data_IF_027137349143
#
_entry.id   IF_027137349143
#
_cell.length_a   1.000
_cell.length_b   1.000
_cell.length_c   1.000
_cell.angle_alpha   90.00
_cell.angle_beta   90.00
_cell.angle_gamma   90.00
#
_symmetry.space_group_name_H-M   'P 1'
#
loop_
_entity.id
_entity.type
_entity.pdbx_description
1 polymer ?
#
# COMPACT_ATOMS: atom_id res chain seq x y z
N UNK A 1 5.29 -18.79 -18.20
CA UNK A 1 4.95 -18.31 -16.94
C UNK A 1 4.61 -19.36 -15.66
N UNK A 2 5.89 -20.52 -15.45
CA UNK A 2 6.16 -21.42 -14.37
C UNK A 2 6.57 -21.11 -13.36
N UNK A 3 7.19 -19.91 -13.17
CA UNK A 3 8.20 -19.57 -12.42
C UNK A 3 7.34 -19.39 -11.01
N UNK A 4 6.29 -18.41 -10.96
CA UNK A 4 5.99 -18.29 -9.60
C UNK A 4 5.41 -19.62 -8.84
N UNK A 5 4.78 -20.51 -10.38
CA UNK A 5 4.55 -21.56 -9.24
C UNK A 5 5.53 -22.77 -8.68
N UNK A 6 6.51 -22.66 -9.52
CA UNK A 6 7.90 -23.14 -8.93
C UNK A 6 8.69 -22.86 -7.84
N UNK A 7 8.50 -21.33 -7.59
CA UNK A 7 9.16 -20.79 -6.26
C UNK A 7 7.70 -21.32 -5.29
N UNK A 8 6.72 -21.15 -5.47
CA UNK A 8 6.08 -21.37 -4.65
C UNK A 8 6.01 -23.11 -4.36
N UNK A 9 6.13 -23.69 -4.84
CA UNK A 9 6.67 -25.31 -4.39
C UNK A 9 7.64 -25.39 -4.09
N UNK A 10 8.87 -24.53 -3.98
CA UNK A 10 9.97 -24.84 -3.17
C UNK A 10 9.89 -24.00 -2.26
N UNK A 11 9.24 -23.26 -2.04
CA UNK A 11 9.09 -22.10 -0.65
C UNK A 11 8.01 -22.73 0.27
N UNK A 12 7.42 -23.82 -0.09
CA UNK A 12 6.38 -24.72 0.65
C UNK A 12 7.19 -25.31 1.69
N UNK A 13 8.33 -25.95 1.31
CA UNK A 13 9.21 -26.30 2.44
C UNK A 13 9.31 -25.37 3.31
N UNK A 14 9.41 -24.63 3.21
CA UNK A 14 9.39 -23.00 4.19
C UNK A 14 8.58 -23.46 5.18
N UNK A 15 7.40 -23.15 4.88
CA UNK A 15 5.95 -23.56 5.18
C UNK A 15 6.03 -24.53 6.15
N UNK A 16 5.98 -25.70 5.85
CA UNK A 16 5.87 -27.26 6.52
C UNK A 16 7.32 -27.42 7.42
N UNK A 17 8.47 -26.87 7.51
CA UNK A 17 9.39 -26.56 8.20
C UNK A 17 9.03 -25.97 9.56
N UNK A 18 8.17 -24.83 9.35
CA UNK A 18 7.86 -23.74 10.46
C UNK A 18 6.71 -23.96 11.31
N UNK A 19 5.87 -24.83 10.09
CA UNK A 19 4.30 -25.41 11.25
C UNK A 19 4.73 -26.54 11.92
N UNK A 20 5.81 -27.51 11.32
CA UNK A 20 6.08 -29.03 12.38
C UNK A 20 6.90 -28.35 13.61
N UNK A 21 7.84 -27.80 13.44
CA UNK A 21 9.46 -27.83 13.96
C UNK A 21 9.42 -25.88 14.71
N UNK A 22 9.07 -24.79 14.18
CA UNK A 22 9.14 -23.61 14.55
C UNK A 22 8.24 -22.80 14.93
N UNK A 23 6.83 -23.53 14.86
CA UNK A 23 5.49 -22.69 14.75
C UNK A 23 5.29 -21.84 16.55
N UNK A 24 6.27 -22.65 17.68
CA UNK A 24 6.41 -21.88 18.88
C UNK A 24 7.16 -20.38 18.82
N UNK A 25 7.87 -20.59 17.61
CA UNK A 25 8.28 -19.16 17.91
C UNK A 25 7.71 -17.72 17.12
N UNK A 26 7.00 -18.22 16.51
CA UNK A 26 5.88 -16.98 15.61
C UNK A 26 5.28 -17.47 14.70
N UNK A 27 4.45 -16.63 14.30
CA UNK A 27 3.61 -17.53 12.93
C UNK A 27 4.09 -16.69 11.74
N UNK A 28 4.35 -17.50 11.13
CA UNK A 28 4.64 -17.24 9.10
C UNK A 28 3.48 -16.81 8.21
N UNK A 29 3.64 -15.93 7.79
CA UNK A 29 2.86 -15.48 6.87
C UNK A 29 3.32 -15.30 5.35
N UNK A 30 3.41 -16.34 4.30
CA UNK A 30 3.93 -16.10 3.18
C UNK A 30 3.07 -15.64 1.86
N UNK A 31 3.74 -14.75 1.19
CA UNK A 31 2.66 -14.53 0.01
C UNK A 31 4.15 -14.55 -1.37
N UNK A 32 4.15 -15.45 -2.40
CA UNK A 32 4.89 -15.31 -3.06
C UNK A 32 5.99 -15.88 -2.91
N UNK A 33 7.03 -14.89 -2.78
CA UNK A 33 8.97 -15.17 -2.38
C UNK A 33 8.60 -13.83 -1.36
N UNK A 34 7.84 -12.96 -0.57
CA UNK A 34 7.78 -12.07 0.09
C UNK A 34 7.40 -13.00 1.53
N UNK A 35 7.98 -12.96 2.68
CA UNK A 35 7.75 -13.66 3.90
C UNK A 35 7.85 -12.50 5.06
N UNK A 36 6.63 -12.83 5.94
CA UNK A 36 7.16 -12.26 7.39
C UNK A 36 6.46 -13.50 8.46
N UNK A 37 7.67 -13.30 9.69
CA UNK A 37 7.24 -14.15 10.72
C UNK A 37 7.03 -13.25 12.43
N UNK A 38 6.04 -13.29 12.67
CA UNK A 38 5.50 -12.40 13.52
C UNK A 38 5.70 -13.07 14.89
N UNK A 39 6.22 -12.48 15.90
CA UNK A 39 7.06 -13.24 17.26
C UNK A 39 6.36 -12.53 18.23
N UNK A 40 6.78 -12.91 19.62
CA UNK A 40 6.18 -12.13 20.44
C UNK A 40 7.41 -11.47 21.18
N UNK A 41 8.34 -12.12 21.18
CA UNK A 41 9.70 -11.41 21.81
C UNK A 41 10.87 -10.94 20.80
N UNK A 42 12.13 -10.77 21.34
CA UNK A 42 12.89 -10.33 20.53
C UNK A 42 13.65 -11.37 20.07
N UNK A 43 13.91 -11.78 21.11
CA UNK A 43 14.75 -13.42 21.55
C UNK A 43 13.99 -15.07 20.49
N UNK A 44 12.46 -14.56 20.14
CA UNK A 44 12.13 -15.23 19.39
C UNK A 44 11.91 -14.83 18.22
N UNK A 45 12.21 -13.40 17.60
CA UNK A 45 12.18 -13.50 16.15
C UNK A 45 14.18 -13.20 15.74
N UNK A 46 15.31 -13.12 16.92
CA UNK A 46 16.13 -13.43 16.35
C UNK A 46 16.05 -15.06 16.02
N UNK A 47 16.09 -15.85 17.03
CA UNK A 47 16.35 -17.49 16.87
C UNK A 47 15.14 -17.91 15.32
N UNK A 48 14.27 -17.38 15.45
CA UNK A 48 12.93 -17.43 13.89
C UNK A 48 13.98 -16.96 12.56
N UNK A 49 15.03 -16.31 12.70
CA UNK A 49 16.31 -15.62 12.07
C UNK A 49 17.02 -16.83 11.47
N UNK A 50 17.52 -17.06 12.59
CA UNK A 50 18.56 -18.17 11.68
C UNK A 50 17.91 -19.29 11.70
N UNK A 51 16.97 -20.28 12.10
CA UNK A 51 16.15 -20.77 11.47
C UNK A 51 15.82 -20.67 10.33
N UNK A 52 15.42 -19.73 9.92
CA UNK A 52 15.00 -19.45 8.27
C UNK A 52 16.53 -19.52 7.50
N UNK A 53 17.24 -18.97 8.56
CA UNK A 53 18.32 -18.90 7.28
C UNK A 53 19.24 -20.24 7.25
N UNK A 54 18.67 -21.41 8.24
CA UNK A 54 19.17 -22.70 8.09
C UNK A 54 18.34 -23.60 6.85
N UNK A 55 16.78 -22.97 6.84
CA UNK A 55 16.11 -23.78 5.96
C UNK A 55 16.30 -23.23 4.88
N UNK A 56 16.79 -21.83 4.61
CA UNK A 56 17.12 -21.21 3.13
C UNK A 56 18.78 -21.73 2.73
N UNK A 57 19.54 -22.20 3.36
CA UNK A 57 20.70 -22.95 3.31
C UNK A 57 20.48 -24.48 2.40
N UNK A 58 19.51 -25.51 3.27
CA UNK A 58 19.38 -26.43 3.02
C UNK A 58 18.90 -26.39 1.02
N UNK A 59 17.62 -25.57 1.06
CA UNK A 59 17.50 -25.17 -0.18
C UNK A 59 18.13 -24.33 -1.27
N UNK A 60 19.39 -24.18 -0.42
CA UNK A 60 20.33 -23.61 -1.30
C UNK A 60 20.01 -22.33 -2.03
N UNK A 61 19.02 -21.37 -1.46
CA UNK A 61 18.45 -20.25 -1.63
C UNK A 61 19.29 -19.22 -0.38
N UNK A 62 19.60 -18.01 -0.92
CA UNK A 62 20.22 -16.95 0.18
C UNK A 62 19.10 -16.06 0.27
N UNK A 63 19.14 -15.67 0.94
CA UNK A 63 18.68 -14.33 2.17
C UNK A 63 18.99 -13.19 1.58
N UNK A 64 18.01 -12.03 0.97
CA UNK A 64 18.70 -11.07 0.87
C UNK A 64 19.31 -10.35 1.76
N UNK A 65 20.62 -9.58 2.20
CA UNK A 65 21.24 -8.98 3.37
C UNK A 65 20.46 -7.78 3.95
N UNK A 66 19.67 -6.90 2.84
CA UNK A 66 19.24 -5.21 3.45
C UNK A 66 17.66 -5.67 3.81
N UNK A 67 17.44 -6.72 2.98
CA UNK A 67 15.78 -6.75 2.71
C UNK A 67 15.36 -7.89 4.33
N UNK A 68 15.90 -8.64 5.14
CA UNK A 68 15.71 -9.80 5.58
C UNK A 68 16.08 -8.92 6.99
N UNK A 69 15.48 -8.81 7.95
CA UNK A 69 15.93 -7.84 9.10
C UNK A 69 15.06 -8.22 10.40
N UNK A 70 15.27 -8.19 11.57
CA UNK A 70 14.40 -8.15 13.02
C UNK A 70 13.95 -6.25 12.87
N UNK A 71 12.74 -6.77 12.69
CA UNK A 71 12.10 -5.08 13.41
C UNK A 71 11.34 -5.12 14.61
N UNK A 72 11.26 -4.03 15.33
CA UNK A 72 10.29 -4.31 16.54
C UNK A 72 9.09 -3.05 15.98
N UNK A 73 8.13 -3.74 15.78
CA UNK A 73 6.96 -2.72 15.53
C UNK A 73 6.70 -1.55 15.89
N UNK A 74 7.31 -1.45 17.42
CA UNK A 74 6.88 -0.55 18.07
C UNK A 74 7.70 0.61 18.17
N UNK A 75 8.70 0.48 17.32
CA UNK A 75 9.84 1.43 16.86
C UNK A 75 9.54 2.10 15.76
N UNK A 76 10.02 0.49 14.72
CA UNK A 76 10.25 1.64 13.34
C UNK A 76 9.24 1.21 12.49
N UNK A 77 8.68 0.08 12.74
CA UNK A 77 7.60 -1.03 12.29
C UNK A 77 8.09 -1.23 10.99
N UNK A 78 7.13 -2.14 9.82
CA UNK A 78 7.54 -2.43 8.67
C UNK A 78 6.66 -2.39 7.11
N UNK A 79 7.01 -2.51 6.54
CA UNK A 79 6.32 -2.49 5.25
C UNK A 79 6.18 -3.90 4.58
N UNK A 80 4.68 -4.67 4.25
CA UNK A 80 4.78 -5.90 3.27
C UNK A 80 3.73 -5.44 2.64
N UNK A 81 3.59 -6.05 1.81
CA UNK A 81 2.72 -6.11 0.53
C UNK A 81 1.99 -4.76 0.36
N UNK A 82 2.78 -3.61 -0.11
CA UNK A 82 2.46 -2.74 0.21
C UNK A 82 1.84 -1.66 0.87
N UNK A 83 2.06 -2.21 1.73
CA UNK A 83 0.90 -2.02 3.40
C UNK A 83 2.19 -1.53 4.67
N UNK A 84 2.35 -0.36 5.39
CA UNK A 84 3.05 -0.22 6.74
C UNK A 84 2.74 -0.55 7.77
N UNK A 85 2.70 -1.35 8.54
CA UNK A 85 2.43 -2.14 9.57
C UNK A 85 3.40 -1.36 10.76
N UNK A 86 2.73 -1.03 11.96
CA UNK A 86 3.20 -0.35 13.03
C UNK A 86 2.24 -0.63 14.11
N UNK A 87 2.91 -0.33 15.40
CA UNK A 87 2.72 -0.79 16.96
C UNK A 87 2.69 0.75 17.29
N UNK A 88 1.00 1.76 17.50
CA UNK A 88 1.23 2.88 18.11
C UNK A 88 0.63 3.08 19.31
N UNK A 89 0.78 3.84 20.46
CA UNK A 89 -0.32 4.23 21.82
C UNK A 89 -1.39 4.98 21.49
N UNK A 90 -2.49 4.01 21.38
CA UNK A 90 -4.12 4.28 21.23
C UNK A 90 -4.15 5.74 21.62
N UNK A 91 -5.04 6.84 21.05
CA UNK A 91 -5.48 8.11 22.04
C UNK A 91 -6.54 7.70 22.20
N UNK A 92 -7.54 7.06 22.21
CA UNK A 92 -8.71 6.77 23.00
C UNK A 92 -8.06 5.62 24.22
N UNK A 93 -7.36 4.61 24.31
CA UNK A 93 -7.30 3.97 25.41
C UNK A 93 -5.85 3.52 26.05
N UNK A 94 -5.19 4.30 25.25
CA UNK A 94 -3.43 4.66 25.90
C UNK A 94 -2.98 3.20 25.56
N UNK A 95 -3.46 2.13 24.95
CA UNK A 95 -2.69 0.96 24.97
C UNK A 95 -2.18 0.79 23.45
N UNK A 96 -0.79 0.28 23.70
CA UNK A 96 -0.25 -0.11 22.11
C UNK A 96 -1.49 -0.95 21.37
N UNK A 97 -1.64 -0.36 20.22
CA UNK A 97 -2.06 -1.02 19.12
C UNK A 97 -1.54 -1.56 17.37
N UNK A 98 -1.67 -2.17 16.72
CA UNK A 98 -1.58 -2.38 15.62
C UNK A 98 -2.64 -1.68 14.75
N UNK A 99 -1.40 -0.74 13.87
CA UNK A 99 -1.70 -0.02 12.85
C UNK A 99 -1.58 -0.38 11.40
N UNK A 100 -2.46 -0.41 10.26
CA UNK A 100 -1.94 -0.94 9.35
C UNK A 100 -2.66 0.46 8.78
N UNK A 101 -1.53 0.84 7.54
CA UNK A 101 -1.64 1.98 6.40
C UNK A 101 -1.02 1.45 5.24
N UNK A 102 -1.82 2.19 3.81
CA UNK A 102 -0.56 2.40 2.59
C UNK A 102 0.76 2.74 3.20
N UNK A 103 1.71 1.77 2.74
CA UNK A 103 3.38 2.34 2.82
C UNK A 103 3.56 3.66 2.11
N UNK A 104 4.43 4.06 2.38
CA UNK A 104 5.04 5.25 1.69
C UNK A 104 5.51 5.14 0.11
N UNK A 105 5.80 3.81 0.16
CA UNK A 105 6.19 3.30 -1.60
C UNK A 105 4.85 3.51 -2.43
N UNK A 106 3.80 2.77 -1.78
CA UNK A 106 2.33 2.63 -1.97
C UNK A 106 1.74 4.27 -2.83
N UNK A 107 2.22 4.93 -1.34
CA UNK A 107 1.60 5.86 -1.76
C UNK A 107 2.04 7.16 -2.50
N UNK A 108 3.48 6.54 -2.89
CA UNK A 108 4.39 7.38 -4.40
C UNK A 108 3.81 7.04 -5.62
N UNK A 109 3.87 5.59 -5.41
CA UNK A 109 3.25 5.10 -6.86
C UNK A 109 1.85 5.40 -7.41
N UNK A 110 0.78 5.89 -6.15
CA UNK A 110 -0.42 6.29 -6.41
C UNK A 110 -0.19 7.37 -7.12
N UNK A 111 0.73 8.50 -6.64
CA UNK A 111 0.62 9.90 -6.78
C UNK A 111 1.37 10.11 -8.69
N UNK A 112 1.68 9.06 -8.64
CA UNK A 112 2.82 9.09 -10.01
C UNK A 112 1.53 8.60 -10.82
N UNK A 113 1.03 7.68 -10.76
CA UNK A 113 -0.12 7.30 -11.73
C UNK A 113 -1.20 8.78 -12.12
N UNK A 114 -1.14 9.25 -11.00
CA UNK A 114 -2.50 10.26 -10.77
C UNK A 114 -1.48 11.38 -11.41
N UNK A 115 -0.42 11.93 -11.46
CA UNK A 115 0.63 12.74 -12.23
C UNK A 115 0.37 12.00 -13.79
N UNK A 116 1.00 11.07 -14.48
CA UNK A 116 0.76 10.26 -15.67
C UNK A 116 -0.60 10.83 -16.16
N UNK A 117 -1.81 11.05 -15.77
CA UNK A 117 -2.95 10.69 -15.97
C UNK A 117 -3.30 11.91 -15.94
N UNK A 118 -2.50 12.65 -15.37
CA UNK A 118 -2.89 14.51 -15.92
C UNK A 118 -1.95 15.16 -15.86
N UNK A 119 -1.03 14.60 -16.75
CA UNK A 119 -0.12 15.34 -17.60
C UNK A 119 -0.45 16.56 -18.30
N UNK A 120 0.03 17.83 -18.43
CA UNK A 120 0.37 18.40 -19.61
C UNK A 120 0.64 18.06 -21.28
N UNK A 121 1.06 16.92 -21.32
CA UNK A 121 1.39 16.19 -22.49
C UNK A 121 -0.45 15.67 -22.82
N UNK A 122 -1.34 15.61 -22.15
CA UNK A 122 -2.52 14.77 -22.65
C UNK A 122 -3.89 16.11 -22.48
N UNK A 123 -3.75 17.08 -22.28
CA UNK A 123 -4.62 18.01 -22.84
C UNK A 123 -5.66 17.59 -23.96
N UNK A 124 -5.06 16.82 -24.77
CA UNK A 124 -5.49 16.56 -26.17
C UNK A 124 -7.14 16.11 -25.99
N UNK A 125 -6.90 15.04 -24.44
CA UNK A 125 -7.83 14.57 -23.92
C UNK A 125 -9.37 14.97 -23.25
N UNK A 126 -10.48 14.86 -23.40
CA UNK A 126 -11.28 15.44 -22.50
C UNK A 126 -11.23 15.16 -21.64
N UNK A 127 -11.96 16.78 -20.21
CA UNK A 127 -11.97 16.31 -18.72
C UNK A 127 -12.49 14.45 -18.33
N UNK A 128 -14.23 14.60 -19.05
CA UNK A 128 -14.72 13.18 -18.98
C UNK A 128 -14.02 11.96 -19.38
N UNK A 129 -12.80 11.59 -20.27
CA UNK A 129 -12.20 10.53 -20.48
C UNK A 129 -10.91 10.80 -19.14
N UNK A 130 -10.71 12.04 -18.65
CA UNK A 130 -9.39 11.91 -17.89
C UNK A 130 -10.08 11.30 -16.44
N UNK A 131 -11.41 11.88 -16.06
CA UNK A 131 -11.97 11.56 -14.84
C UNK A 131 -12.52 9.44 -14.64
N UNK A 132 -12.74 9.15 -16.12
CA UNK A 132 -12.89 7.52 -16.45
C UNK A 132 -11.42 6.95 -16.04
N UNK A 133 -10.15 7.24 -16.61
CA UNK A 133 -8.93 6.75 -16.34
C UNK A 133 -9.06 7.11 -14.59
N UNK A 134 -8.90 8.00 -14.47
CA UNK A 134 -8.52 8.54 -12.88
C UNK A 134 -9.71 7.88 -11.76
N UNK A 135 -11.05 7.37 -12.30
CA UNK A 135 -11.90 6.60 -11.61
C UNK A 135 -11.46 4.88 -11.35
N UNK A 136 -10.91 4.72 -12.68
CA UNK A 136 -10.57 2.99 -12.64
C UNK A 136 -9.39 2.99 -11.44
N UNK A 137 -8.52 4.04 -11.65
CA UNK A 137 -7.37 3.74 -10.39
C UNK A 137 -7.92 3.58 -9.24
N UNK A 138 -8.53 5.09 -9.05
CA UNK A 138 -9.04 5.24 -7.76
C UNK A 138 -10.13 3.89 -6.73
N UNK A 139 -10.79 3.32 -7.73
CA UNK A 139 -11.21 1.66 -7.66
C UNK A 139 -10.74 1.01 -7.12
N UNK A 140 -9.82 0.34 -8.10
CA UNK A 140 -8.78 -0.42 -7.77
C UNK A 140 -7.49 -0.06 -6.49
N UNK A 141 -7.40 0.87 -7.06
CA UNK A 141 -6.40 1.01 -5.33
C UNK A 141 -7.05 1.19 -3.95
N UNK A 142 -8.34 1.67 -3.55
CA UNK A 142 -9.53 2.14 -3.04
C UNK A 142 -9.84 0.65 -2.35
N UNK A 143 -10.39 -0.35 -3.19
CA UNK A 143 -10.60 -1.84 -2.68
C UNK A 143 -9.25 -2.62 -2.34
N UNK A 144 -8.02 -2.18 -2.91
CA UNK A 144 -6.83 -3.23 -1.86
C UNK A 144 -6.62 -2.20 -0.92
N UNK A 145 -6.42 -1.15 -1.02
CA UNK A 145 -6.15 -0.37 0.90
C UNK A 145 -7.21 0.06 1.40
N UNK A 146 -8.59 -0.50 1.59
CA UNK A 146 -9.45 0.18 2.17
C UNK A 146 -9.18 -0.61 4.02
N UNK A 147 -8.27 -1.60 3.36
CA UNK A 147 -8.21 -2.66 5.37
C UNK A 147 -7.51 -1.56 6.10
N UNK A 148 -7.50 -1.58 7.75
CA UNK A 148 -7.00 -0.87 8.46
C UNK A 148 -7.27 0.59 8.68
N UNK A 149 -6.48 1.46 8.54
CA UNK A 149 -6.22 2.62 9.04
C UNK A 149 -6.06 3.40 8.03
N UNK A 150 -6.84 3.61 7.06
CA UNK A 150 -7.11 4.17 5.07
C UNK A 150 -7.31 5.61 5.18
N UNK A 151 -7.87 6.25 6.18
CA UNK A 151 -8.80 7.72 6.24
C UNK A 151 -8.15 8.61 5.95
N UNK A 152 -6.56 9.09 6.61
CA UNK A 152 -6.23 9.82 6.19
C UNK A 152 -4.77 9.63 5.48
N UNK A 153 -4.79 8.29 4.67
CA UNK A 153 -3.88 8.53 3.58
C UNK A 153 -4.82 9.06 2.17
N UNK A 154 -6.16 8.16 2.42
CA UNK A 154 -7.35 8.85 1.52
C UNK A 154 -7.78 10.33 0.97
N UNK A 155 -7.98 10.88 2.39
CA UNK A 155 -8.05 12.48 2.50
C UNK A 155 -7.17 12.48 1.51
N UNK A 156 -5.29 12.34 2.27
CA UNK A 156 -4.20 13.00 1.45
C UNK A 156 -4.52 13.00 -0.24
N UNK A 157 -4.83 11.63 -0.66
CA UNK A 157 -5.15 11.41 -2.10
C UNK A 157 -6.02 12.20 -2.84
N UNK A 158 -7.33 12.45 -2.12
CA UNK A 158 -8.34 13.25 -2.68
C UNK A 158 -8.13 14.44 -2.51
N UNK A 159 -7.03 14.83 -1.69
CA UNK A 159 -6.55 16.46 -1.92
C UNK A 159 -5.59 16.67 -3.51
N UNK A 160 -4.85 15.48 -3.23
CA UNK A 160 -3.79 15.55 -4.67
C UNK A 160 -4.38 15.47 -5.88
N UNK A 161 -5.89 14.75 -6.11
CA UNK A 161 -6.32 14.58 -7.15
C UNK A 161 -7.22 16.03 -7.62
N UNK A 162 -7.66 16.50 -6.35
CA UNK A 162 -8.24 18.27 -6.44
C UNK A 162 -6.85 18.94 -6.93
N UNK A 163 -6.44 18.78 -6.50
CA UNK A 163 -5.04 19.80 -7.05
C UNK A 163 -4.61 19.40 -8.55
N UNK A 164 -4.41 18.09 -8.55
CA UNK A 164 -3.96 17.67 -10.21
C UNK A 164 -4.67 18.26 -11.45
N UNK A 165 -5.92 17.80 -11.25
CA UNK A 165 -7.21 17.86 -11.93
C UNK A 165 -7.48 19.53 -11.92
N UNK A 166 -7.36 20.69 -11.04
CA UNK A 166 -7.85 22.01 -11.20
C UNK A 166 -6.38 22.22 -11.85
N UNK A 167 -4.84 22.19 -12.07
CA UNK A 167 -3.87 22.04 -12.18
C UNK A 167 -4.31 21.93 -13.99
N UNK A 168 -4.75 20.89 -14.58
CA UNK A 168 -5.02 20.26 -15.80
C UNK A 168 -6.26 21.46 -16.54
N UNK A 169 -7.36 21.26 -15.59
CA UNK A 169 -7.84 22.11 -16.17
C UNK A 169 -7.61 23.85 -16.56
N UNK A 170 -7.13 24.18 -15.67
CA UNK A 170 -6.64 25.65 -15.77
C UNK A 170 -5.66 25.42 -16.97
N UNK A 171 -4.47 24.81 -17.00
CA UNK A 171 -3.85 24.45 -18.42
C UNK A 171 -4.66 24.49 -19.73
N UNK A 172 -5.62 23.26 -19.60
CA UNK A 172 -6.56 23.45 -20.93
C UNK A 172 -7.19 24.82 -21.51
N UNK A 173 -7.85 25.60 -20.14
CA UNK A 173 -8.22 26.68 -20.43
C UNK A 173 -7.27 27.68 -21.09
N UNK A 174 -6.27 27.66 -20.68
CA UNK A 174 -5.07 28.77 -21.27
C UNK A 174 -5.28 29.99 -20.31
N UNK A 175 -4.64 31.28 -20.57
CA UNK A 175 -4.43 32.32 -19.89
C UNK A 175 -5.74 33.43 -20.44
N UNK A 176 -6.70 32.50 -21.20
CA UNK A 176 -8.11 33.96 -21.64
C UNK A 176 -9.10 33.25 -20.90
N UNK A 177 -9.05 31.60 -20.40
CA UNK A 177 -9.66 31.29 -19.69
C UNK A 177 -10.12 31.98 -18.26
N UNK A 178 -11.52 32.19 -17.98
CA UNK A 178 -11.84 32.44 -16.35
C UNK A 178 -11.35 31.18 -15.57
N UNK A 179 -11.27 31.02 -14.50
CA UNK A 179 -11.15 30.06 -13.47
C UNK A 179 -12.44 30.15 -12.67
N UNK A 180 -13.12 29.47 -12.22
CA UNK A 180 -14.17 29.29 -11.20
C UNK A 180 -13.92 28.20 -10.34
N UNK A 181 -13.43 27.97 -9.08
CA UNK A 181 -13.50 27.08 -8.07
C UNK A 181 -14.81 26.12 -7.65
N UNK A 182 -15.86 26.67 -8.13
CA UNK A 182 -17.33 26.87 -7.81
C UNK A 182 -17.95 26.04 -8.87
N UNK A 183 -17.63 26.55 -10.09
CA UNK A 183 -18.25 25.75 -11.00
C UNK A 183 -16.99 24.39 -11.35
N UNK A 184 -15.92 24.42 -11.34
CA UNK A 184 -14.69 23.54 -11.24
C UNK A 184 -15.52 22.04 -10.26
N UNK A 185 -15.85 22.44 -9.46
CA UNK A 185 -16.14 21.51 -7.82
C UNK A 185 -17.98 20.66 -8.58
N UNK A 186 -18.40 21.47 -9.03
CA UNK A 186 -19.93 21.57 -9.64
C UNK A 186 -19.38 20.26 -10.82
N UNK A 187 -18.82 20.70 -11.92
CA UNK A 187 -18.58 20.22 -13.00
C UNK A 187 -17.76 18.63 -12.66
N UNK A 188 -16.53 18.65 -11.74
CA UNK A 188 -16.05 17.04 -11.40
C UNK A 188 -17.20 16.36 -10.77
N UNK A 189 -18.16 16.71 -9.89
CA UNK A 189 -19.03 16.17 -9.24
C UNK A 189 -19.95 15.28 -10.18
N UNK A 190 -20.31 16.22 -11.46
CA UNK A 190 -21.65 16.15 -12.21
C UNK A 190 -20.85 14.90 -12.86
N UNK A 191 -19.15 15.07 -13.74
CA UNK A 191 -18.52 13.88 -14.34
C UNK A 191 -18.41 12.65 -13.68
N UNK A 192 -18.56 12.91 -12.25
CA UNK A 192 -18.96 11.30 -11.23
C UNK A 192 -17.38 11.05 -10.96
N UNK A 193 -16.78 11.87 -10.88
CA UNK A 193 -15.38 11.85 -10.17
C UNK A 193 -15.47 11.37 -9.00
N UNK A 194 -14.70 10.11 -8.67
CA UNK A 194 -14.75 9.47 -7.65
C UNK A 194 -13.40 9.76 -6.63
N UNK A 195 -13.53 9.21 -4.92
CA UNK A 195 -13.00 9.87 -4.18
C UNK A 195 -12.37 8.71 -3.05
N UNK A 196 -11.22 8.49 -3.11
CA UNK A 196 -10.46 7.18 -2.36
C UNK A 196 -11.19 7.12 -0.84
N UNK A 197 -11.44 8.30 -0.09
CA UNK A 197 -12.51 8.75 0.95
C UNK A 197 -14.00 8.36 0.97
N UNK A 198 -14.58 7.89 1.52
CA UNK A 198 -16.26 7.80 1.73
C UNK A 198 -16.81 7.27 3.44
N UNK A 199 -17.18 7.53 3.60
CA UNK A 199 -17.71 7.14 5.18
C UNK A 199 -17.77 6.16 4.71
N UNK A 200 -17.63 5.00 5.93
CA UNK A 200 -17.93 3.87 6.04
C UNK A 200 -16.67 3.09 5.87
N UNK A 201 -16.19 3.72 4.47
CA UNK A 201 -14.93 2.74 3.94
C UNK A 201 -14.09 2.22 4.67
N UNK A 202 -13.29 2.97 6.01
CA UNK A 202 -12.26 2.52 6.33
C UNK A 202 -13.15 1.74 7.70
N UNK A 203 -12.63 0.59 7.60
CA UNK A 203 -12.58 -0.38 9.00
C UNK A 203 -11.47 -0.24 9.89
N UNK A 204 -12.25 0.37 11.16
CA UNK A 204 -11.01 0.22 12.36
C UNK A 204 -10.53 -0.90 12.69
#
# INVERSE_FOLDING_TARGET
MISPLLANIYLHVLDIFWTERFSSLGKLVSFADDFVIICRTKHDAETAMQKVAQVMELLKLTLHPTKTRVVDMGQDGFDYLGFHFHKKKSRKSGKLLPYIWASPKSMMNIRHKIHFITERKRLSNTLDEVIKFLNMVIRGWRNYFRIGNCALKFQQLDRYIRYRLEQWVRAKLGSRGQWNEIAFRALITQLGLEFFFRTGICAV
#
